data_IF_887054075921
#
_entry.id   IF_887054075921
#
_cell.length_a   1.000
_cell.length_b   1.000
_cell.length_c   1.000
_cell.angle_alpha   90.00
_cell.angle_beta   90.00
_cell.angle_gamma   90.00
#
_symmetry.space_group_name_H-M   'P 1'
#
loop_
_entity.id
_entity.type
_entity.pdbx_description
1 polymer ?
#
# COMPACT_ATOMS: atom_id res chain seq x y z
N UNK A 1 -16.09 -22.70 28.15
CA UNK A 1 -15.66 -22.54 26.44
C UNK A 1 -14.20 -22.58 27.14
N UNK A 2 -13.29 -23.61 26.14
CA UNK A 2 -11.66 -22.98 26.16
C UNK A 2 -11.51 -21.96 25.22
N UNK A 3 -10.93 -20.81 25.75
CA UNK A 3 -10.25 -19.89 24.98
C UNK A 3 -8.82 -19.94 24.41
N UNK A 4 -9.33 -20.02 22.64
CA UNK A 4 -8.23 -19.98 21.48
C UNK A 4 -7.51 -18.73 22.00
N UNK A 5 -6.36 -18.20 22.63
CA UNK A 5 -6.27 -17.04 23.29
C UNK A 5 -4.20 -17.11 22.73
N UNK A 6 -4.10 -17.36 21.85
CA UNK A 6 -2.86 -17.20 21.18
C UNK A 6 -2.97 -15.96 19.74
N UNK A 7 -1.53 -15.40 19.57
CA UNK A 7 -1.54 -14.84 18.51
C UNK A 7 -1.22 -15.03 17.01
N UNK A 8 -2.00 -16.06 16.83
CA UNK A 8 -2.19 -16.71 15.50
C UNK A 8 -3.23 -17.21 15.14
N UNK A 9 -4.57 -17.13 15.99
CA UNK A 9 -6.02 -17.01 16.29
C UNK A 9 -6.59 -15.56 15.92
N UNK A 10 -5.73 -14.53 16.09
CA UNK A 10 -6.12 -13.18 15.64
C UNK A 10 -5.91 -12.54 14.91
N UNK A 11 -7.09 -12.01 13.90
CA UNK A 11 -6.98 -11.24 12.80
C UNK A 11 -5.78 -10.10 12.90
N UNK A 12 -5.19 -9.96 11.56
CA UNK A 12 -4.59 -9.18 10.95
C UNK A 12 -4.14 -8.88 10.06
N UNK A 13 -3.90 -7.75 9.48
CA UNK A 13 -4.21 -7.60 8.06
C UNK A 13 -2.49 -6.47 7.89
N UNK A 14 -1.97 -7.33 6.68
CA UNK A 14 -0.99 -5.96 5.84
C UNK A 14 -1.88 -4.72 5.65
N UNK A 15 -1.59 -3.88 5.91
CA UNK A 15 -2.41 -2.45 5.63
C UNK A 15 -1.63 -1.96 4.21
N UNK A 16 -0.15 -2.19 4.43
CA UNK A 16 0.64 -1.48 3.57
C UNK A 16 1.63 -2.88 2.97
N UNK A 17 1.31 -3.09 1.51
CA UNK A 17 2.07 -3.82 0.74
C UNK A 17 1.77 -3.99 -0.98
N UNK A 18 2.97 -3.85 -1.72
CA UNK A 18 2.51 -3.96 -2.93
C UNK A 18 2.30 -5.14 -3.73
N UNK A 19 1.64 -4.73 -4.83
CA UNK A 19 1.22 -6.23 -5.31
C UNK A 19 2.19 -6.90 -6.16
N UNK A 20 3.18 -5.90 -6.54
CA UNK A 20 4.45 -6.41 -7.29
C UNK A 20 5.36 -6.78 -6.81
N UNK A 21 5.13 -7.29 -5.47
CA UNK A 21 6.46 -8.17 -4.97
C UNK A 21 6.10 -8.39 -3.22
N UNK A 22 4.54 -8.27 -3.44
CA UNK A 22 3.87 -8.96 -2.61
C UNK A 22 4.47 -10.91 -2.09
N UNK A 23 5.37 -11.31 -3.24
CA UNK A 23 5.72 -12.88 -3.02
C UNK A 23 7.34 -12.81 -2.45
N UNK A 24 7.77 -13.57 -1.87
CA UNK A 24 9.04 -13.66 -1.54
C UNK A 24 10.03 -14.37 -2.69
N UNK A 25 11.39 -14.12 -2.89
CA UNK A 25 12.45 -14.38 -3.80
C UNK A 25 12.50 -15.79 -4.37
N UNK A 26 12.48 -17.09 -3.46
CA UNK A 26 11.84 -18.21 -3.28
C UNK A 26 10.67 -18.52 -4.35
N UNK A 27 9.90 -17.66 -4.04
CA UNK A 27 8.60 -18.06 -4.72
C UNK A 27 8.89 -17.30 -6.25
N UNK A 28 8.77 -16.05 -6.52
CA UNK A 28 9.12 -15.81 -7.70
C UNK A 28 10.48 -16.49 -8.44
N UNK A 29 11.29 -17.09 -8.59
CA UNK A 29 12.15 -17.37 -8.84
C UNK A 29 11.79 -19.14 -9.04
N UNK A 30 10.71 -19.71 -8.27
CA UNK A 30 10.50 -21.26 -8.87
C UNK A 30 8.85 -20.72 -9.59
N UNK A 31 8.48 -19.44 -9.14
CA UNK A 31 7.35 -19.59 -10.83
C UNK A 31 7.91 -19.06 -12.03
N UNK A 32 8.95 -18.67 -12.14
CA UNK A 32 10.27 -18.13 -12.74
C UNK A 32 10.63 -19.33 -14.13
N UNK A 33 11.46 -20.17 -13.66
CA UNK A 33 11.67 -21.33 -13.84
C UNK A 33 10.77 -22.43 -14.10
N UNK A 34 9.53 -22.58 -13.77
CA UNK A 34 8.45 -23.31 -13.95
C UNK A 34 7.71 -22.72 -15.16
N UNK A 35 7.95 -21.21 -15.52
CA UNK A 35 7.41 -20.91 -16.52
C UNK A 35 8.27 -21.18 -17.66
N UNK A 36 9.84 -20.64 -17.97
CA UNK A 36 10.27 -20.94 -19.12
C UNK A 36 10.10 -22.67 -19.14
N UNK A 37 10.02 -23.47 -18.45
CA UNK A 37 10.28 -24.41 -18.54
C UNK A 37 8.35 -25.37 -19.87
N UNK A 38 7.37 -24.65 -19.29
CA UNK A 38 6.15 -25.39 -19.62
C UNK A 38 5.55 -24.14 -20.52
N UNK A 39 5.95 -22.94 -20.62
CA UNK A 39 5.54 -21.87 -21.42
C UNK A 39 6.44 -21.24 -22.31
N UNK A 40 7.80 -22.16 -22.79
CA UNK A 40 8.75 -21.23 -23.22
C UNK A 40 8.84 -21.04 -24.69
N UNK A 41 7.64 -21.48 -25.66
CA UNK A 41 7.52 -21.19 -27.06
C UNK A 41 6.30 -19.95 -27.04
N UNK A 42 6.07 -19.60 -25.68
CA UNK A 42 5.20 -18.69 -25.92
C UNK A 42 5.48 -17.26 -26.39
N UNK A 43 5.12 -16.31 -27.43
CA UNK A 43 5.47 -15.43 -27.53
C UNK A 43 4.88 -13.73 -26.82
N UNK A 44 5.87 -13.63 -25.85
CA UNK A 44 5.97 -12.66 -24.75
C UNK A 44 6.07 -11.16 -25.11
N UNK A 45 6.73 -10.98 -26.16
CA UNK A 45 7.11 -9.95 -26.15
C UNK A 45 7.12 -9.51 -27.71
N UNK A 46 7.00 -8.22 -28.47
CA UNK A 46 7.51 -8.46 -29.59
C UNK A 46 8.94 -6.75 -30.01
N UNK A 47 9.50 -7.30 -30.45
CA UNK A 47 11.25 -6.48 -30.56
C UNK A 47 11.47 -6.00 -31.84
N UNK A 48 11.20 -4.63 -32.25
CA UNK A 48 11.34 -4.61 -33.91
C UNK A 48 10.34 -4.77 -34.34
N UNK A 49 9.15 -5.03 -34.12
CA UNK A 49 8.00 -6.04 -34.71
C UNK A 49 8.39 -7.60 -34.93
N UNK A 50 9.04 -8.28 -34.67
CA UNK A 50 9.41 -9.77 -34.26
C UNK A 50 8.70 -10.06 -33.38
N UNK A 51 7.89 -10.69 -33.02
CA UNK A 51 7.66 -11.77 -32.37
C UNK A 51 8.97 -12.78 -31.14
N UNK A 52 9.05 -12.48 -30.13
CA UNK A 52 9.81 -13.20 -29.45
C UNK A 52 9.27 -13.70 -28.25
N UNK A 53 10.04 -14.96 -28.18
CA UNK A 53 9.31 -16.38 -27.52
C UNK A 53 10.03 -16.48 -25.76
N UNK A 54 9.59 -16.31 -25.23
CA UNK A 54 9.75 -16.79 -23.49
C UNK A 54 11.19 -17.42 -23.51
N UNK A 55 11.43 -18.66 -24.37
CA UNK A 55 12.56 -18.90 -24.64
C UNK A 55 13.73 -17.98 -25.26
N UNK A 56 13.40 -17.79 -26.14
CA UNK A 56 14.46 -16.55 -26.69
C UNK A 56 14.88 -15.25 -25.88
N UNK A 57 13.95 -15.13 -25.28
CA UNK A 57 13.94 -13.95 -23.83
C UNK A 57 15.35 -14.53 -23.49
N UNK A 58 15.06 -15.66 -22.68
CA UNK A 58 16.49 -16.05 -21.79
C UNK A 58 17.39 -16.35 -22.66
N UNK A 59 17.56 -16.93 -23.87
CA UNK A 59 18.76 -16.95 -24.70
C UNK A 59 19.01 -16.08 -25.01
N UNK A 60 18.25 -15.38 -25.27
CA UNK A 60 19.43 -13.89 -25.44
C UNK A 60 19.81 -12.91 -24.32
N UNK A 61 19.45 -13.69 -23.10
CA UNK A 61 19.97 -13.52 -21.77
C UNK A 61 21.17 -14.01 -21.10
N UNK A 62 21.68 -15.20 -22.04
CA UNK A 62 22.56 -15.89 -22.26
C UNK A 62 22.61 -16.99 -20.33
N UNK A 63 20.88 -16.81 -19.89
CA UNK A 63 20.77 -18.08 -18.90
C UNK A 63 20.02 -18.75 -19.19
N UNK A 64 20.20 -19.86 -18.62
CA UNK A 64 19.72 -20.93 -18.40
C UNK A 64 18.60 -21.25 -17.63
N UNK A 65 17.98 -21.93 -17.26
CA UNK A 65 16.52 -21.63 -16.34
C UNK A 65 17.21 -22.72 -15.32
N UNK A 66 17.89 -23.52 -15.44
CA UNK A 66 18.63 -24.62 -14.58
C UNK A 66 19.87 -23.43 -13.69
N UNK A 67 20.04 -22.26 -14.02
CA UNK A 67 21.49 -21.24 -13.53
C UNK A 67 21.03 -20.79 -12.75
N UNK A 68 19.44 -20.00 -12.93
CA UNK A 68 18.92 -18.98 -12.56
C UNK A 68 18.21 -19.54 -10.87
N UNK A 69 19.39 -18.41 -10.03
CA UNK A 69 19.40 -18.86 -8.44
C UNK A 69 18.48 -17.62 -7.68
N UNK A 70 18.36 -17.26 -6.74
CA UNK A 70 18.36 -16.04 -5.59
C UNK A 70 18.69 -15.17 -6.23
N UNK A 71 19.94 -15.54 -5.69
CA UNK A 71 21.18 -14.39 -6.11
C UNK A 71 21.67 -13.80 -7.01
N UNK A 72 21.20 -14.28 -8.65
CA UNK A 72 21.14 -13.78 -9.66
C UNK A 72 19.68 -13.22 -10.17
N UNK A 73 18.42 -13.67 -9.15
CA UNK A 73 17.43 -12.65 -9.23
C UNK A 73 17.55 -10.89 -8.82
N UNK A 74 18.62 -10.65 -8.15
CA UNK A 74 19.42 -9.78 -7.16
C UNK A 74 17.96 -8.45 -6.93
N UNK A 75 16.98 -9.21 -6.27
CA UNK A 75 15.63 -8.08 -6.30
C UNK A 75 16.08 -8.12 -4.82
N UNK A 76 16.85 -8.22 -3.69
CA UNK A 76 16.91 -8.14 -2.37
C UNK A 76 17.40 -6.83 -2.58
N UNK A 77 16.96 -6.29 -0.90
CA UNK A 77 17.55 -4.74 -0.78
C UNK A 77 18.53 -5.43 0.62
N UNK A 78 19.84 -4.65 0.25
CA UNK A 78 21.37 -4.66 0.70
C UNK A 78 21.76 -3.32 1.12
N UNK A 79 23.15 -3.38 1.87
CA UNK A 79 23.73 -2.47 2.48
C UNK A 79 23.67 -1.32 1.25
N UNK A 80 23.78 -1.64 0.02
CA UNK A 80 23.86 -0.58 -1.03
C UNK A 80 22.45 0.30 -1.42
N UNK A 81 21.33 0.25 -1.09
CA UNK A 81 20.34 0.18 -0.84
C UNK A 81 19.80 1.19 -0.07
N UNK A 82 20.59 1.29 1.05
CA UNK A 82 20.39 2.62 2.33
C UNK A 82 20.72 4.29 1.97
N UNK A 83 19.86 4.82 1.76
CA UNK A 83 19.49 6.21 1.01
C UNK A 83 19.90 6.40 -0.15
N UNK A 84 19.71 4.99 -1.19
CA UNK A 84 19.82 5.15 -2.90
C UNK A 84 18.00 4.12 -3.08
N UNK A 85 17.09 5.04 -3.03
CA UNK A 85 16.10 4.83 -3.51
C UNK A 85 15.99 4.55 -5.19
N UNK A 86 16.98 5.01 -5.99
CA UNK A 86 17.24 4.88 -7.32
C UNK A 86 17.70 3.30 -7.51
N UNK A 87 18.71 2.96 -6.35
CA UNK A 87 18.71 1.15 -6.65
C UNK A 87 17.51 0.91 -5.47
N UNK A 88 17.05 1.08 -4.92
CA UNK A 88 15.86 0.18 -4.87
C UNK A 88 14.72 0.05 -5.69
N UNK A 89 14.19 1.01 -6.67
CA UNK A 89 13.46 0.85 -7.39
C UNK A 89 14.30 -0.12 -8.68
N UNK A 90 15.88 -0.07 -9.35
CA UNK A 90 16.13 -1.25 -9.84
C UNK A 90 15.96 -2.45 -9.58
N UNK A 91 15.61 -2.98 -7.97
CA UNK A 91 15.57 -4.00 -7.27
C UNK A 91 13.83 -4.58 -7.86
N UNK A 92 12.87 -3.70 -8.22
CA UNK A 92 11.92 -4.48 -9.10
C UNK A 92 12.10 -5.10 -10.62
N UNK A 93 13.61 -5.10 -11.04
CA UNK A 93 13.86 -5.46 -11.94
C UNK A 93 14.62 -6.74 -12.21
N UNK A 94 13.92 -8.26 -12.29
CA UNK A 94 14.30 -9.00 -11.99
C UNK A 94 16.09 -9.84 -12.93
N UNK A 95 16.94 -10.14 -11.96
CA UNK A 95 18.26 -9.75 -12.94
C UNK A 95 18.77 -8.60 -13.28
N UNK A 96 18.05 -7.76 -12.78
CA UNK A 96 18.78 -6.07 -13.96
C UNK A 96 17.78 -6.02 -14.52
N UNK A 97 17.03 -6.73 -15.56
CA UNK A 97 16.17 -6.92 -16.92
C UNK A 97 14.76 -6.37 -16.67
N UNK A 98 14.62 -4.81 -17.13
CA UNK A 98 13.00 -4.40 -17.12
C UNK A 98 12.24 -5.66 -18.04
N UNK A 99 12.66 -6.49 -19.45
CA UNK A 99 11.54 -6.88 -19.83
C UNK A 99 11.16 -8.71 -18.71
N UNK A 100 12.03 -8.91 -18.06
CA UNK A 100 11.41 -9.83 -17.01
C UNK A 100 10.11 -9.41 -16.03
N UNK A 101 10.16 -7.83 -15.61
CA UNK A 101 9.15 -7.32 -14.86
C UNK A 101 8.23 -7.07 -15.97
N UNK A 102 8.53 -6.45 -16.96
CA UNK A 102 7.27 -6.74 -18.01
C UNK A 102 6.76 -7.55 -18.19
N UNK A 103 7.34 -9.15 -18.20
CA UNK A 103 6.65 -10.29 -18.73
C UNK A 103 5.65 -10.47 -17.47
N UNK A 104 6.53 -10.39 -16.05
CA UNK A 104 5.98 -11.35 -14.88
C UNK A 104 5.43 -10.49 -14.13
N UNK A 105 5.48 -9.56 -13.93
CA UNK A 105 5.22 -8.42 -12.85
C UNK A 105 4.49 -7.01 -13.36
N UNK A 106 3.95 -7.00 -14.33
CA UNK A 106 3.09 -6.45 -15.21
C UNK A 106 1.26 -6.73 -15.52
N UNK A 107 0.73 -5.73 -14.97
CA UNK A 107 -0.74 -6.38 -15.44
C UNK A 107 -1.10 -5.70 -16.97
N UNK A 108 -0.46 -5.27 -17.56
CA UNK A 108 -0.38 -4.56 -18.79
C UNK A 108 0.79 -5.01 -19.65
N UNK A 109 0.68 -5.75 -20.33
CA UNK A 109 1.92 -6.54 -21.53
C UNK A 109 1.48 -7.01 -22.50
N UNK A 110 2.55 -7.96 -23.39
CA UNK A 110 1.71 -8.56 -24.60
C UNK A 110 1.29 -9.59 -24.79
N UNK A 111 0.95 -10.69 -23.13
CA UNK A 111 0.70 -11.90 -22.96
C UNK A 111 -0.83 -11.22 -21.83
N UNK A 112 -1.18 -10.20 -21.69
CA UNK A 112 -2.38 -9.73 -21.34
C UNK A 112 -2.12 -9.86 -19.34
N UNK A 113 -0.85 -9.69 -19.39
CA UNK A 113 -0.56 -10.10 -17.54
C UNK A 113 -0.83 -11.21 -16.98
N UNK A 114 -1.12 -12.35 -17.76
CA UNK A 114 -1.24 -13.53 -17.92
C UNK A 114 -0.10 -14.60 -16.06
N UNK A 115 0.95 -14.03 -16.58
CA UNK A 115 1.80 -14.96 -15.89
C UNK A 115 1.54 -13.88 -14.25
N UNK A 116 1.52 -12.62 -14.65
CA UNK A 116 1.65 -11.93 -13.00
C UNK A 116 0.10 -12.03 -12.32
N UNK A 117 -0.78 -12.14 -13.50
CA UNK A 117 -2.10 -12.61 -12.33
C UNK A 117 -2.19 -14.40 -12.05
N UNK A 118 -1.40 -14.97 -12.25
CA UNK A 118 -1.02 -16.52 -12.18
C UNK A 118 -0.28 -16.32 -10.74
N UNK A 119 1.20 -15.30 -10.87
CA UNK A 119 1.75 -15.42 -9.42
C UNK A 119 0.49 -14.78 -8.24
N UNK A 120 -0.04 -13.56 -8.57
CA UNK A 120 -0.98 -13.02 -7.79
C UNK A 120 -1.92 -14.30 -7.15
N UNK A 121 -2.38 -14.99 -7.88
CA UNK A 121 -3.52 -16.22 -7.06
C UNK A 121 -2.76 -17.12 -6.90
N UNK A 122 -1.19 -17.40 -6.57
CA UNK A 122 -0.49 -18.20 -5.47
C UNK A 122 -0.06 -17.33 -4.66
N UNK A 123 -0.33 -16.32 -4.53
CA UNK A 123 0.37 -15.29 -3.30
C UNK A 123 -1.42 -15.75 -2.52
N UNK A 124 -2.21 -15.28 -3.21
CA UNK A 124 -3.64 -15.22 -3.44
C UNK A 124 -4.42 -16.57 -1.91
N UNK A 125 -3.87 -17.49 -3.26
CA UNK A 125 -3.94 -19.40 -1.88
C UNK A 125 -3.50 -19.56 -0.88
N UNK A 126 -2.13 -18.53 -0.36
CA UNK A 126 -1.40 -19.24 0.49
C UNK A 126 -1.73 -18.05 1.14
N UNK A 127 -2.31 -16.55 1.51
CA UNK A 127 -2.89 -15.82 2.14
C UNK A 127 -4.02 -16.31 2.73
N UNK A 128 -5.03 -17.19 1.74
CA UNK A 128 -6.53 -18.17 2.06
C UNK A 128 -5.89 -19.15 3.13
N UNK A 129 -5.27 -19.81 2.74
CA UNK A 129 -4.39 -20.73 3.81
C UNK A 129 -4.64 -20.76 4.76
N UNK A 130 -3.69 -19.22 5.40
CA UNK A 130 -3.57 -18.56 6.25
C UNK A 130 -4.89 -17.84 6.88
N UNK A 131 -5.75 -18.73 7.36
CA UNK A 131 -6.87 -18.39 7.81
C UNK A 131 -6.89 -16.47 8.60
N UNK A 132 -5.96 -16.72 9.16
CA UNK A 132 -5.82 -15.36 10.32
C UNK A 132 -5.45 -13.80 9.91
N UNK A 133 -4.73 -14.27 8.58
CA UNK A 133 -3.54 -13.02 8.08
C UNK A 133 -4.57 -12.63 6.75
N UNK A 134 -4.59 -11.02 6.28
CA UNK A 134 -5.29 -10.89 5.20
C UNK A 134 -4.45 -9.25 4.96
N UNK A 135 -4.84 -9.03 3.51
CA UNK A 135 -3.64 -8.10 2.97
C UNK A 135 -4.29 -6.98 2.44
N UNK A 136 -4.05 -5.79 2.09
CA UNK A 136 -4.21 -4.83 0.96
C UNK A 136 -3.31 -4.55 0.35
N UNK A 137 -2.96 -5.31 -0.81
CA UNK A 137 -2.07 -5.26 -1.85
C UNK A 137 -2.51 -4.10 -2.79
N UNK A 138 -0.90 -3.46 -3.36
CA UNK A 138 -1.10 -2.50 -3.97
C UNK A 138 -1.53 -2.27 -5.39
N UNK A 139 -2.17 -2.60 -6.40
CA UNK A 139 -1.94 -2.15 -7.84
C UNK A 139 -2.21 -0.87 -8.63
N UNK A 140 -1.49 -0.39 -9.46
CA UNK A 140 -0.93 0.90 -10.10
C UNK A 140 -1.88 1.31 -10.80
N UNK A 141 -2.27 2.49 -10.84
CA UNK A 141 -2.90 3.42 -12.01
C UNK A 141 -1.97 4.57 -12.13
N UNK A 142 -1.55 4.99 -13.28
CA UNK A 142 -0.52 5.85 -13.31
C UNK A 142 -0.93 6.92 -14.26
N UNK A 143 -2.36 7.02 -14.76
CA UNK A 143 -2.81 8.26 -15.36
C UNK A 143 -2.50 8.99 -16.09
N UNK A 144 -1.91 8.19 -17.35
CA UNK A 144 -1.28 8.57 -18.62
C UNK A 144 -2.12 8.06 -19.63
N UNK A 145 -2.94 7.28 -19.35
CA UNK A 145 -4.37 7.10 -20.26
C UNK A 145 -5.71 7.05 -19.84
N UNK A 146 -6.89 7.36 -20.35
CA UNK A 146 -7.96 7.04 -19.67
C UNK A 146 -8.89 5.64 -19.61
N UNK A 147 -7.71 4.53 -20.25
CA UNK A 147 -8.31 3.54 -20.40
C UNK A 147 -7.49 2.26 -19.15
N UNK A 148 -6.36 3.41 -18.90
CA UNK A 148 -5.59 2.17 -17.47
C UNK A 148 -6.97 1.56 -16.48
N UNK A 149 -7.72 1.95 -16.28
CA UNK A 149 -8.66 1.66 -14.91
C UNK A 149 -9.34 0.64 -15.59
N UNK A 150 -9.62 0.53 -17.00
CA UNK A 150 -10.61 -0.56 -18.15
C UNK A 150 -9.51 -1.75 -18.19
N UNK A 151 -8.35 -1.54 -18.42
CA UNK A 151 -7.03 -2.27 -18.48
C UNK A 151 -7.25 -2.91 -17.19
N UNK A 152 -7.07 -2.25 -16.34
CA UNK A 152 -6.46 -3.15 -14.83
C UNK A 152 -7.93 -4.08 -14.79
N UNK A 153 -9.05 -3.14 -14.54
CA UNK A 153 -10.22 -4.30 -14.23
C UNK A 153 -10.67 -5.53 -15.18
N UNK A 154 -10.58 -5.55 -16.46
CA UNK A 154 -10.15 -6.35 -17.09
C UNK A 154 -9.16 -7.81 -16.85
N UNK A 155 -8.38 -7.59 -16.59
CA UNK A 155 -6.71 -7.78 -16.25
C UNK A 155 -7.01 -9.04 -15.30
N UNK A 156 -8.03 -8.22 -14.04
CA UNK A 156 -8.49 -8.82 -12.88
C UNK A 156 -9.36 -9.66 -13.04
N UNK A 157 -10.71 -9.13 -13.59
CA UNK A 157 -11.99 -9.85 -13.91
C UNK A 157 -11.78 -11.30 -14.65
N UNK A 158 -10.77 -11.31 -15.88
CA UNK A 158 -10.36 -11.97 -17.18
C UNK A 158 -9.54 -13.37 -16.49
N UNK A 159 -8.75 -12.97 -15.49
CA UNK A 159 -7.94 -13.51 -15.29
C UNK A 159 -8.68 -14.38 -13.47
N UNK A 160 -9.75 -14.17 -13.23
CA UNK A 160 -10.06 -14.37 -11.85
C UNK A 160 -9.25 -14.41 -10.47
N UNK A 161 -8.92 -12.89 -11.08
CA UNK A 161 -7.78 -12.32 -9.74
C UNK A 161 -8.49 -11.63 -8.53
N UNK A 162 -8.86 -12.16 -7.28
CA UNK A 162 -9.25 -11.96 -6.13
C UNK A 162 -9.24 -13.00 -4.87
N UNK A 163 -9.41 -12.21 -4.13
CA UNK A 163 -9.69 -13.31 -2.86
C UNK A 163 -10.54 -12.81 -1.68
N UNK A 164 -11.23 -13.45 -0.73
CA UNK A 164 -11.94 -12.79 0.66
C UNK A 164 -11.11 -12.43 1.39
N UNK A 165 -9.72 -12.31 1.21
CA UNK A 165 -8.77 -12.41 2.24
C UNK A 165 -7.71 -10.80 1.95
N UNK A 166 -8.44 -10.14 0.51
CA UNK A 166 -7.80 -9.53 -0.03
C UNK A 166 -8.90 -8.22 0.00
N UNK A 167 -8.22 -6.87 -0.11
CA UNK A 167 -8.74 -5.74 -0.76
C UNK A 167 -7.89 -5.28 -1.64
N UNK A 168 -8.13 -4.56 -2.93
CA UNK A 168 -7.09 -3.65 -3.28
C UNK A 168 -6.83 -2.09 -2.78
N UNK A 169 -5.88 -1.69 -2.91
CA UNK A 169 -5.83 -0.10 -3.18
C UNK A 169 -4.50 -0.18 -4.21
N UNK A 170 -5.46 1.02 -4.82
CA UNK A 170 -4.93 1.88 -6.07
C UNK A 170 -3.57 2.85 -5.68
N UNK A 171 -2.56 2.80 -6.38
CA UNK A 171 -1.36 3.32 -6.17
C UNK A 171 -1.20 4.55 -7.34
N UNK A 172 -0.86 5.77 -7.24
CA UNK A 172 -1.10 6.81 -8.27
C UNK A 172 0.78 7.00 -8.10
N UNK A 173 1.38 6.66 -8.73
CA UNK A 173 2.74 7.47 -8.94
C UNK A 173 3.01 8.78 -9.11
N UNK A 174 3.69 9.71 -8.31
CA UNK A 174 3.97 11.31 -8.65
C UNK A 174 4.82 11.67 -9.74
N UNK A 175 4.49 11.23 -11.12
CA UNK A 175 5.63 10.73 -11.96
C UNK A 175 5.03 12.00 -13.48
N UNK A 176 4.55 12.75 -12.62
CA UNK A 176 3.82 13.96 -14.32
C UNK A 176 4.88 14.01 -14.91
N UNK A 177 6.24 14.48 -14.33
CA UNK A 177 7.12 15.16 -14.82
C UNK A 177 7.56 14.72 -16.03
N UNK A 178 7.54 13.05 -16.04
CA UNK A 178 8.09 11.80 -16.52
C UNK A 178 7.13 11.66 -17.84
N UNK A 179 6.21 12.16 -17.25
CA UNK A 179 4.86 11.97 -18.89
C UNK A 179 4.76 13.29 -19.41
N UNK A 180 4.73 14.45 -18.82
CA UNK A 180 4.74 15.88 -19.69
C UNK A 180 6.25 15.94 -20.37
N UNK A 181 7.20 15.52 -20.41
CA UNK A 181 7.96 14.93 -21.29
C UNK A 181 8.07 14.60 -22.39
N UNK A 182 6.99 13.59 -22.57
CA UNK A 182 6.79 12.60 -23.48
C UNK A 182 5.62 13.29 -24.58
N UNK A 183 4.15 13.53 -23.63
CA UNK A 183 2.87 14.02 -24.55
C UNK A 183 1.74 14.37 -23.42
N UNK A 184 2.28 14.42 -22.03
CA UNK A 184 0.95 15.32 -21.20
C UNK A 184 0.68 16.52 -21.69
N UNK A 185 -0.43 17.09 -21.32
CA UNK A 185 -0.47 18.13 -22.02
C UNK A 185 -0.30 19.49 -20.43
N UNK A 186 -1.04 18.98 -19.57
CA UNK A 186 -1.07 19.91 -18.33
C UNK A 186 -1.30 18.36 -17.11
N UNK A 187 -1.50 19.12 -15.58
CA UNK A 187 -1.94 18.08 -14.68
C UNK A 187 -3.38 17.88 -14.77
N UNK A 188 -4.52 18.95 -15.58
CA UNK A 188 -5.52 18.35 -15.78
C UNK A 188 -6.00 17.28 -16.31
N UNK A 189 -5.05 16.82 -17.44
CA UNK A 189 -4.95 15.67 -18.29
C UNK A 189 -4.46 14.52 -17.41
N UNK A 190 -3.70 14.12 -16.40
CA UNK A 190 -3.74 13.68 -15.44
C UNK A 190 -4.54 13.09 -14.18
N UNK A 191 -5.26 14.43 -14.19
CA UNK A 191 -6.19 13.96 -12.96
C UNK A 191 -7.63 13.34 -13.70
N UNK A 192 -7.84 13.70 -14.89
CA UNK A 192 -9.05 13.38 -15.72
C UNK A 192 -8.77 11.57 -16.36
N UNK A 193 -7.45 11.44 -16.35
CA UNK A 193 -7.09 9.92 -16.63
C UNK A 193 -7.60 9.27 -15.50
N UNK A 194 -7.34 9.49 -14.17
CA UNK A 194 -7.81 9.13 -13.07
C UNK A 194 -9.04 8.92 -12.70
N UNK A 195 -9.33 10.04 -12.45
CA UNK A 195 -10.59 10.16 -12.18
C UNK A 195 -12.12 10.22 -13.24
N UNK A 196 -11.83 10.73 -14.31
CA UNK A 196 -13.01 10.50 -15.21
C UNK A 196 -13.89 8.97 -15.53
N UNK A 197 -12.62 8.43 -15.34
CA UNK A 197 -13.46 7.10 -15.41
C UNK A 197 -14.46 6.34 -14.45
N UNK A 198 -13.78 7.11 -13.35
CA UNK A 198 -14.48 6.40 -11.84
C UNK A 198 -15.87 7.80 -11.94
N UNK A 199 -15.93 8.28 -12.19
CA UNK A 199 -17.15 9.58 -12.48
C UNK A 199 -18.06 9.18 -13.58
N UNK A 200 -17.24 8.22 -14.62
CA UNK A 200 -18.12 7.73 -15.71
C UNK A 200 -19.19 6.12 -15.31
N UNK A 201 -17.84 5.26 -14.39
CA UNK A 201 -18.92 4.28 -14.12
C UNK A 201 -19.78 4.70 -12.61
N UNK A 202 -19.21 5.28 -11.95
CA UNK A 202 -20.66 6.06 -11.27
C UNK A 202 -21.85 6.16 -11.36
N UNK A 203 -21.64 7.01 -12.41
CA UNK A 203 -23.14 7.69 -13.38
C UNK A 203 -23.78 6.48 -13.83
N UNK A 204 -23.02 5.44 -14.84
CA UNK A 204 -23.64 4.74 -15.38
C UNK A 204 -22.61 3.06 -15.10
N UNK A 205 -22.95 2.40 -14.36
CA UNK A 205 -22.14 0.65 -14.42
C UNK A 205 -21.91 0.38 -15.76
N UNK A 206 -23.15 0.24 -16.35
CA UNK A 206 -23.28 -0.12 -17.96
C UNK A 206 -22.02 -0.09 -18.64
N UNK A 207 -21.33 1.44 -18.94
CA UNK A 207 -20.51 2.30 -19.35
C UNK A 207 -19.06 1.59 -19.12
N UNK A 208 -18.66 1.30 -17.97
CA UNK A 208 -17.70 0.04 -17.94
C UNK A 208 -18.06 -0.85 -16.50
N UNK A 209 -18.78 -1.90 -17.20
CA UNK A 209 -19.20 -3.48 -16.35
C UNK A 209 -18.06 -3.89 -15.61
N UNK A 210 -16.87 -4.45 -16.28
CA UNK A 210 -15.73 -4.93 -15.35
C UNK A 210 -15.08 -4.21 -14.03
N UNK A 211 -15.33 -2.46 -14.80
CA UNK A 211 -14.68 -1.43 -14.05
C UNK A 211 -15.67 -1.63 -12.58
N UNK A 212 -16.82 -1.55 -12.76
CA UNK A 212 -17.69 -1.54 -11.89
C UNK A 212 -17.40 -2.75 -10.72
N UNK A 213 -17.33 -4.02 -11.51
CA UNK A 213 -17.28 -4.69 -10.60
C UNK A 213 -15.81 -5.17 -9.70
N UNK A 214 -15.05 -4.53 -10.69
CA UNK A 214 -13.47 -4.80 -9.53
C UNK A 214 -13.51 -3.69 -8.74
N UNK A 215 -14.07 -2.00 -8.95
CA UNK A 215 -14.13 -1.37 -7.54
C UNK A 215 -14.71 -1.84 -6.47
N UNK A 216 -15.71 -2.77 -6.28
CA UNK A 216 -16.00 -3.76 -5.18
C UNK A 216 -15.34 -4.27 -4.56
N UNK A 217 -14.16 -4.42 -4.94
CA UNK A 217 -12.87 -5.00 -4.12
C UNK A 217 -12.03 -4.06 -3.99
N UNK A 218 -12.15 -2.58 -4.26
CA UNK A 218 -11.09 -1.67 -4.17
C UNK A 218 -11.66 -1.12 -3.13
N UNK A 219 -10.91 -0.72 -1.77
CA UNK A 219 -10.52 0.07 -0.39
C UNK A 219 -10.41 1.56 -0.47
N UNK A 220 -9.52 1.88 -1.15
CA UNK A 220 -8.57 2.92 -1.29
C UNK A 220 -7.91 3.34 -2.14
N UNK A 221 -7.20 4.77 -2.23
CA UNK A 221 -6.05 5.29 -3.23
C UNK A 221 -4.74 5.68 -2.48
N UNK A 222 -3.91 5.38 -3.27
CA UNK A 222 -2.85 6.02 -2.82
C UNK A 222 -1.69 6.72 -3.54
N UNK A 223 -0.98 7.37 -3.15
CA UNK A 223 -0.26 8.17 -3.63
C UNK A 223 1.84 8.04 -3.34
N UNK A 224 1.90 7.39 -4.52
CA UNK A 224 3.20 6.74 -4.21
C UNK A 224 4.36 7.87 -5.35
N UNK A 225 5.68 7.23 -4.42
CA UNK A 225 6.84 7.78 -5.11
C UNK A 225 8.17 8.48 -4.13
N UNK A 226 9.45 8.22 -4.60
CA UNK A 226 10.67 8.87 -3.73
C UNK A 226 10.06 9.84 -3.07
N UNK A 227 9.59 9.95 -2.00
CA UNK A 227 9.59 11.43 -0.83
C UNK A 227 10.68 12.01 -0.57
N UNK A 228 12.14 11.54 -0.68
CA UNK A 228 12.88 12.09 -0.72
C UNK A 228 13.66 13.23 -1.65
N UNK A 229 13.11 12.85 -2.72
CA UNK A 229 13.47 14.46 -4.18
C UNK A 229 12.70 15.31 -3.78
N UNK A 230 14.20 16.60 -4.57
CA UNK A 230 13.48 18.00 -4.04
C UNK A 230 12.47 18.29 -4.96
N UNK A 231 11.42 19.12 -3.91
CA UNK A 231 10.21 19.31 -4.79
C UNK A 231 10.72 21.27 -4.94
N UNK A 232 10.96 21.41 -5.66
CA UNK A 232 11.52 23.29 -6.58
C UNK A 232 10.16 24.09 -6.52
N UNK A 233 8.94 23.49 -6.91
CA UNK A 233 7.58 24.00 -7.01
C UNK A 233 6.70 24.76 -5.25
N UNK A 234 6.91 25.63 -4.58
CA UNK A 234 5.87 26.12 -3.64
C UNK A 234 4.45 26.25 -4.03
N UNK A 235 3.91 25.25 -3.09
CA UNK A 235 2.19 25.25 -3.49
C UNK A 235 1.55 26.43 -2.82
N UNK A 236 1.16 27.28 -2.98
CA UNK A 236 0.52 28.18 -2.52
C UNK A 236 -0.61 28.44 -3.43
N UNK A 237 -1.27 30.03 -3.17
CA UNK A 237 -2.44 30.72 -4.18
C UNK A 237 -2.20 31.39 -5.26
N UNK A 238 -0.64 31.35 -5.63
CA UNK A 238 -0.24 31.76 -7.39
C UNK A 238 0.24 30.54 -7.87
N UNK A 239 0.49 29.28 -7.63
CA UNK A 239 0.14 27.56 -8.51
C UNK A 239 -0.76 27.31 -8.98
N UNK A 240 -0.63 27.99 -10.42
CA UNK A 240 -1.67 27.41 -11.51
C UNK A 240 -2.75 25.98 -11.03
N UNK A 241 -3.98 26.02 -11.65
CA UNK A 241 -4.82 25.46 -11.54
C UNK A 241 -4.71 24.18 -11.80
N UNK A 242 -4.88 22.79 -12.27
CA UNK A 242 -4.38 22.00 -12.99
C UNK A 242 -4.18 21.64 -14.69
N UNK A 243 -5.88 22.82 -15.22
CA UNK A 243 -5.73 22.64 -16.64
C UNK A 243 -4.97 23.79 -16.82
N UNK A 244 -4.07 24.60 -16.33
CA UNK A 244 -3.07 25.52 -16.49
C UNK A 244 -1.94 25.07 -16.18
N UNK A 245 -1.05 23.80 -15.61
CA UNK A 245 -0.07 23.58 -14.84
C UNK A 245 0.38 22.78 -15.62
N UNK A 246 1.57 23.46 -16.34
CA UNK A 246 1.74 23.52 -17.87
C UNK A 246 3.46 22.97 -17.55
N UNK A 247 3.95 23.13 -16.29
CA UNK A 247 5.52 23.37 -16.06
C UNK A 247 5.72 21.78 -16.19
N UNK A 248 7.38 21.87 -16.64
CA UNK A 248 8.07 20.41 -16.94
C UNK A 248 8.38 20.20 -15.57
N UNK A 249 8.66 20.93 -14.54
CA UNK A 249 8.84 20.84 -12.97
C UNK A 249 7.46 19.50 -12.69
N UNK A 250 8.21 18.55 -11.79
CA UNK A 250 6.45 18.03 -11.00
C UNK A 250 6.26 18.99 -10.04
N UNK A 251 4.75 18.81 -9.73
CA UNK A 251 4.02 19.13 -8.91
C UNK A 251 4.69 18.77 -7.05
N UNK A 252 4.54 19.80 -6.83
CA UNK A 252 4.87 19.17 -4.76
C UNK A 252 4.21 18.33 -4.50
N UNK A 253 4.52 17.79 -3.94
CA UNK A 253 3.42 16.47 -2.76
C UNK A 253 2.08 17.17 -2.37
N UNK A 254 1.96 18.31 -2.12
CA UNK A 254 0.81 18.82 -1.17
C UNK A 254 -0.30 18.79 -2.46
N UNK A 255 0.16 19.73 -3.36
CA UNK A 255 -0.63 19.78 -4.53
C UNK A 255 -0.67 18.50 -5.05
N UNK A 256 -0.60 17.34 -5.50
CA UNK A 256 -0.58 16.01 -5.60
C UNK A 256 -1.89 15.66 -5.11
N UNK A 257 -1.44 15.56 -3.84
CA UNK A 257 -2.53 14.87 -2.62
C UNK A 257 -3.51 16.12 -2.62
N UNK A 258 -3.90 17.27 -2.48
CA UNK A 258 -4.66 18.07 -2.52
C UNK A 258 -6.07 17.69 -3.51
N UNK A 259 -5.25 18.12 -4.60
CA UNK A 259 -6.66 17.86 -6.48
C UNK A 259 -6.75 16.02 -5.83
N UNK A 260 -5.72 14.91 -5.28
CA UNK A 260 -6.58 13.96 -5.26
C UNK A 260 -7.73 13.50 -4.13
N UNK A 261 -7.41 14.37 -3.36
CA UNK A 261 -8.62 15.12 -1.81
C UNK A 261 -9.93 15.14 -2.38
N UNK A 262 -9.39 16.44 -2.93
CA UNK A 262 -10.84 17.02 -3.94
C UNK A 262 -11.79 16.66 -4.20
N UNK A 263 -11.08 15.82 -5.68
CA UNK A 263 -11.41 14.92 -6.62
C UNK A 263 -12.57 13.79 -6.11
N UNK A 264 -12.04 12.84 -5.12
CA UNK A 264 -12.04 11.80 -4.46
C UNK A 264 -13.09 12.35 -3.41
N UNK A 265 -13.10 13.12 -2.69
CA UNK A 265 -14.29 13.51 -1.79
C UNK A 265 -15.66 13.72 -2.52
N UNK A 266 -15.85 14.62 -3.89
CA UNK A 266 -16.75 14.59 -4.81
C UNK A 266 -16.99 13.09 -5.34
N UNK A 267 -16.16 12.15 -5.50
CA UNK A 267 -16.66 11.20 -6.30
C UNK A 267 -17.22 10.10 -5.13
N UNK A 268 -16.36 10.25 -3.49
CA UNK A 268 -17.26 9.37 -2.56
C UNK A 268 -18.58 9.77 -2.15
N UNK A 269 -18.92 11.49 -2.34
CA UNK A 269 -20.12 12.03 -2.08
C UNK A 269 -21.13 10.85 -3.14
N UNK A 270 -21.15 11.25 -4.32
CA UNK A 270 -21.28 10.59 -5.77
C UNK A 270 -21.65 8.89 -5.18
N UNK A 271 -20.64 8.53 -5.38
CA UNK A 271 -20.93 7.26 -4.59
C UNK A 271 -21.90 6.81 -3.59
N UNK A 272 -21.99 7.50 -2.58
CA UNK A 272 -22.54 7.23 -1.42
C UNK A 272 -23.66 7.53 -1.58
N UNK A 273 -24.39 8.52 -2.64
CA UNK A 273 -25.71 9.01 -2.76
C UNK A 273 -26.35 7.89 -3.76
N UNK A 274 -25.38 7.36 -4.52
CA UNK A 274 -25.55 5.67 -5.52
C UNK A 274 -25.76 4.30 -4.46
N UNK A 275 -25.56 4.60 -3.21
CA UNK A 275 -25.38 3.63 -2.11
C UNK A 275 -23.99 2.37 -2.82
N UNK A 276 -23.41 2.91 -3.45
CA UNK A 276 -21.86 2.27 -3.75
C UNK A 276 -20.58 2.40 -2.63
N UNK A 277 -19.83 1.54 -2.69
CA UNK A 277 -18.60 1.68 -1.66
C UNK A 277 -17.72 3.02 -2.33
N UNK A 278 -17.34 3.44 -1.23
CA UNK A 278 -15.80 4.84 -1.51
C UNK A 278 -14.71 4.10 -1.18
N UNK A 279 -13.86 5.23 -1.35
CA UNK A 279 -12.49 4.91 -1.56
C UNK A 279 -11.96 5.82 -0.01
N UNK A 280 -11.18 5.70 0.91
CA UNK A 280 -10.09 6.29 1.64
C UNK A 280 -8.62 6.33 0.88
N UNK A 281 -8.68 7.57 1.28
CA UNK A 281 -7.23 8.26 0.58
C UNK A 281 -6.14 7.80 1.90
N UNK A 282 -5.34 6.75 2.07
CA UNK A 282 -4.37 6.49 2.13
C UNK A 282 -2.93 6.52 1.49
N UNK A 283 -2.33 7.72 1.43
CA UNK A 283 -0.91 7.91 0.92
C UNK A 283 0.55 7.28 1.23
N UNK A 284 1.54 6.90 0.82
CA UNK A 284 2.72 6.82 1.75
C UNK A 284 3.21 8.53 1.82
N UNK A 285 3.50 8.98 2.61
CA UNK A 285 3.71 9.79 3.51
C UNK A 285 4.42 9.90 4.98
N UNK A 286 5.58 10.63 5.02
CA UNK A 286 6.57 10.81 5.82
C UNK A 286 7.54 10.03 6.03
N UNK A 287 8.00 9.02 4.97
CA UNK A 287 8.85 8.18 5.03
C UNK A 287 10.26 8.46 4.85
N UNK A 288 9.77 9.77 4.25
CA UNK A 288 11.19 11.02 3.62
C UNK A 288 10.69 12.27 3.48
N UNK A 289 11.40 13.08 2.95
CA UNK A 289 11.18 14.06 2.33
C UNK A 289 10.71 15.27 3.24
N UNK A 290 10.03 16.17 2.61
CA UNK A 290 9.74 17.48 3.58
C UNK A 290 8.42 17.15 4.70
N UNK A 291 8.73 17.45 6.13
CA UNK A 291 7.86 17.71 7.21
C UNK A 291 6.22 18.02 6.64
N UNK A 292 6.20 19.01 5.56
CA UNK A 292 4.69 19.46 5.32
C UNK A 292 4.09 18.36 4.42
N UNK A 293 5.01 17.38 4.07
CA UNK A 293 4.00 16.12 3.65
C UNK A 293 2.51 15.49 4.66
N UNK A 294 3.41 15.59 6.08
CA UNK A 294 2.38 14.87 6.90
C UNK A 294 1.61 16.08 7.39
N UNK A 295 2.08 17.53 7.09
CA UNK A 295 1.14 18.39 7.55
C UNK A 295 -0.27 18.12 6.16
N UNK A 296 0.23 17.59 4.87
CA UNK A 296 -0.93 17.50 4.05
C UNK A 296 -1.77 15.95 4.48
N UNK A 297 -0.71 15.32 4.33
CA UNK A 297 -1.66 14.12 4.78
C UNK A 297 -2.59 14.05 6.03
N UNK A 298 -2.19 14.59 7.05
CA UNK A 298 -2.82 15.04 8.46
C UNK A 298 -4.57 15.96 8.11
N UNK A 299 -4.47 16.84 7.19
CA UNK A 299 -5.66 17.48 6.81
C UNK A 299 -6.33 16.58 5.72
N UNK A 300 -5.63 15.53 5.15
CA UNK A 300 -6.84 15.25 3.63
C UNK A 300 -6.71 13.77 3.83
N UNK A 301 -5.89 12.77 3.86
CA UNK A 301 -6.20 11.48 4.17
C UNK A 301 -6.35 10.80 5.97
N UNK A 302 -7.07 9.64 5.38
CA UNK A 302 -7.77 8.73 6.23
C UNK A 302 -6.70 8.02 7.47
N UNK A 303 -5.98 7.86 6.70
CA UNK A 303 -4.50 7.49 7.49
C UNK A 303 -2.72 7.27 6.48
N UNK A 304 -2.16 6.96 6.95
CA UNK A 304 -1.13 7.46 6.21
C UNK A 304 0.17 5.72 6.48
N UNK A 305 1.16 5.88 5.21
CA UNK A 305 2.09 4.51 5.48
C UNK A 305 3.17 5.48 5.48
N UNK A 306 4.35 4.84 6.30
CA UNK A 306 5.38 5.24 6.73
C UNK A 306 5.67 6.09 8.06
N UNK A 307 5.13 7.55 8.40
CA UNK A 307 5.23 8.66 8.71
C UNK A 307 6.30 8.57 9.57
N UNK A 308 7.51 7.72 9.37
CA UNK A 308 8.78 8.43 9.82
C UNK A 308 9.31 9.31 10.41
N UNK A 309 8.91 10.51 9.67
CA UNK A 309 9.08 12.01 9.80
C UNK A 309 8.43 12.51 11.22
N UNK A 310 7.34 11.74 12.04
CA UNK A 310 6.91 11.94 12.51
C UNK A 310 7.53 12.13 13.78
N UNK A 311 8.58 11.60 14.05
CA UNK A 311 9.75 11.54 14.99
C UNK A 311 10.42 13.08 15.07
N UNK A 312 10.71 13.53 14.01
CA UNK A 312 11.63 15.34 14.02
C UNK A 312 10.01 16.26 14.18
N UNK A 313 8.76 16.29 14.18
CA UNK A 313 7.55 17.21 14.60
C UNK A 313 7.09 16.51 15.39
N UNK A 314 7.70 16.96 16.73
CA UNK A 314 6.78 16.72 18.10
C UNK A 314 4.91 17.21 18.37
N UNK A 315 4.73 18.38 17.65
CA UNK A 315 2.99 18.84 17.41
C UNK A 315 2.37 18.44 16.68
N UNK A 316 2.96 17.61 15.29
CA UNK A 316 2.15 16.77 14.43
C UNK A 316 2.54 15.32 15.13
N UNK A 317 3.02 14.44 15.38
CA UNK A 317 3.45 13.42 16.15
C UNK A 317 1.72 13.42 17.58
N UNK A 318 1.90 14.89 18.21
CA UNK A 318 0.88 14.74 19.32
C UNK A 318 -0.67 14.84 18.13
N UNK A 319 -0.70 15.86 16.94
CA UNK A 319 -1.86 16.06 16.22
C UNK A 319 -2.28 14.32 15.84
N UNK A 320 -1.51 13.96 15.50
CA UNK A 320 -1.59 11.96 14.51
C UNK A 320 -2.22 11.16 15.93
N UNK A 321 -2.07 11.47 17.10
CA UNK A 321 -2.38 10.48 18.56
C UNK A 321 -3.64 11.24 18.74
N UNK A 322 -3.69 12.30 19.13
CA UNK A 322 -5.02 13.21 19.92
C UNK A 322 -6.46 12.43 18.56
N UNK A 323 -6.05 12.70 17.22
CA UNK A 323 -7.17 12.22 16.13
C UNK A 323 -7.36 10.83 15.77
N UNK A 324 -6.38 10.12 16.34
CA UNK A 324 -5.81 8.74 16.19
C UNK A 324 -5.32 7.98 15.10
N UNK A 325 -4.88 8.89 14.18
CA UNK A 325 -5.01 8.81 12.62
C UNK A 325 -4.04 7.58 12.73
N UNK A 326 -4.70 6.95 11.52
CA UNK A 326 -4.14 5.01 11.22
C UNK A 326 -2.41 5.42 10.81
N UNK A 327 -1.32 4.93 10.89
CA UNK A 327 -0.11 5.15 10.84
C UNK A 327 0.56 3.51 10.28
N UNK A 328 0.65 2.95 9.07
CA UNK A 328 0.84 1.79 8.46
C UNK A 328 2.25 1.76 8.39
N UNK A 329 3.03 1.02 9.38
CA UNK A 329 4.62 1.04 9.43
C UNK A 329 5.59 -0.12 8.70
N UNK A 330 6.09 -0.07 7.95
CA UNK A 330 7.12 -1.11 7.76
C UNK A 330 8.62 -1.35 8.28
N UNK A 331 8.66 -1.53 9.17
CA UNK A 331 9.91 -1.45 10.20
C UNK A 331 11.38 -1.94 9.44
N UNK A 332 11.76 -3.15 8.33
CA UNK A 332 12.02 -3.97 7.77
C UNK A 332 12.57 -3.47 6.80
N UNK A 333 11.52 -2.87 5.98
CA UNK A 333 11.86 -2.16 4.31
C UNK A 333 12.58 -0.48 5.13
N UNK A 334 11.82 -0.10 6.38
CA UNK A 334 12.70 1.69 6.71
C UNK A 334 14.25 0.73 7.35
N UNK A 335 14.53 -0.23 7.87
CA UNK A 335 15.56 -0.77 8.06
C UNK A 335 16.83 -0.41 6.95
N UNK A 336 16.46 -1.11 5.45
CA UNK A 336 16.99 -1.64 4.35
C UNK A 336 17.43 0.50 3.64
N UNK A 337 16.26 1.68 3.59
CA UNK A 337 16.48 2.08 3.08
C UNK A 337 16.78 3.31 4.14
N UNK A 338 16.16 3.42 5.22
CA UNK A 338 16.61 5.03 5.87
C UNK A 338 16.74 5.17 7.12
N UNK A 339 16.54 4.19 7.77
CA UNK A 339 16.93 4.15 9.37
C UNK A 339 17.34 2.75 9.98
N UNK A 340 18.07 2.41 10.50
CA UNK A 340 18.78 1.32 11.26
C UNK A 340 17.40 0.90 12.35
N UNK A 341 17.08 -0.61 12.26
CA UNK A 341 15.85 -1.14 12.92
C UNK A 341 15.30 -0.66 14.65
N UNK A 342 17.26 -0.68 14.99
CA UNK A 342 16.66 -0.20 16.99
C UNK A 342 16.35 1.66 16.48
N UNK A 343 16.99 2.48 15.46
CA UNK A 343 16.24 3.60 15.82
C UNK A 343 14.79 4.04 14.78
N UNK A 344 14.37 3.33 14.46
CA UNK A 344 12.70 2.97 13.60
C UNK A 344 11.99 3.33 14.68
N UNK A 345 11.24 4.69 14.77
CA UNK A 345 10.40 5.26 15.88
C UNK A 345 9.07 4.64 16.06
N UNK A 346 8.51 3.54 15.48
CA UNK A 346 7.10 2.71 15.37
C UNK A 346 7.37 2.14 17.18
N UNK A 347 7.98 1.35 17.50
CA UNK A 347 7.83 1.21 19.12
C UNK A 347 7.74 2.67 20.28
N UNK A 348 8.38 3.37 20.34
CA UNK A 348 8.00 5.09 20.48
C UNK A 348 6.58 5.15 20.40
N UNK A 349 6.11 5.07 19.01
CA UNK A 349 4.77 6.09 18.70
C UNK A 349 3.54 4.43 19.40
N UNK A 350 3.70 3.53 18.81
CA UNK A 350 3.20 2.53 20.26
C UNK A 350 2.84 2.68 21.49
N UNK A 351 4.17 2.94 22.03
CA UNK A 351 4.25 3.16 23.53
C UNK A 351 3.27 4.65 24.03
N UNK A 352 3.80 5.60 22.96
CA UNK A 352 2.68 6.97 23.34
C UNK A 352 1.03 6.74 22.85
N UNK A 353 0.97 5.01 21.95
CA UNK A 353 -0.40 5.07 21.68
C UNK A 353 -0.71 5.78 20.66
N UNK A 354 -0.11 6.18 19.75
CA UNK A 354 -0.77 6.51 18.36
C UNK A 354 -1.12 5.31 17.58
N UNK A 355 -1.91 5.23 17.18
CA UNK A 355 -2.46 4.36 16.06
C UNK A 355 -2.13 3.62 14.43
N UNK A 356 -0.43 2.66 15.29
CA UNK A 356 0.86 2.08 14.67
C UNK A 356 -0.19 0.57 14.16
N UNK A 357 0.21 0.33 12.81
CA UNK A 357 0.22 -1.05 12.45
C UNK A 357 1.19 -1.40 11.98
N UNK A 358 2.12 -3.02 11.61
CA UNK A 358 2.88 -3.07 11.06
C UNK A 358 2.43 -3.83 9.93
N UNK A 359 3.50 -3.69 8.86
CA UNK A 359 2.89 -3.54 7.03
C UNK A 359 4.06 -4.14 6.73
N UNK A 360 4.03 -5.06 5.23
CA UNK A 360 5.38 -5.55 5.07
C UNK A 360 6.13 -4.41 3.63
N UNK A 361 5.82 -3.69 2.95
CA UNK A 361 6.27 -2.91 1.58
C UNK A 361 6.06 -3.92 0.90
N UNK A 362 7.62 -4.28 0.57
CA UNK A 362 8.53 -4.96 -0.49
C UNK A 362 8.59 -6.45 -0.06
N UNK A 363 7.69 -7.58 -0.04
CA UNK A 363 8.06 -8.84 0.72
C UNK A 363 9.13 -9.59 0.02
N UNK A 364 9.29 -9.24 -1.48
CA UNK A 364 9.87 -9.72 -2.34
C UNK A 364 11.89 -9.14 -2.24
N UNK A 365 11.44 -8.00 -1.29
CA UNK A 365 12.62 -6.72 -1.40
C UNK A 365 13.44 -7.38 -0.25
N UNK A 366 12.44 -7.21 0.91
CA UNK A 366 12.90 -7.21 2.54
C UNK A 366 12.44 -8.11 2.94
N UNK A 367 12.05 -9.55 2.61
CA UNK A 367 11.66 -10.83 3.79
C UNK A 367 12.11 -11.71 3.03
N UNK A 368 12.28 -12.73 3.83
CA UNK A 368 13.65 -14.24 3.56
C UNK A 368 12.11 -15.28 3.63
N UNK A 369 11.00 -15.27 4.79
CA UNK A 369 10.02 -16.20 4.84
C UNK A 369 8.92 -16.24 3.88
N UNK A 370 8.26 -17.51 4.02
CA UNK A 370 6.85 -17.51 3.37
C UNK A 370 5.88 -16.27 3.76
N UNK A 371 5.63 -16.03 5.39
CA UNK A 371 5.04 -15.47 5.78
C UNK A 371 5.73 -14.06 6.32
N UNK A 372 5.69 -12.86 5.39
CA UNK A 372 6.20 -11.72 5.32
C UNK A 372 6.09 -11.61 6.55
N UNK A 373 4.55 -11.03 6.61
CA UNK A 373 3.99 -10.10 7.93
C UNK A 373 4.03 -10.80 9.38
N UNK A 374 3.99 -12.25 9.31
CA UNK A 374 4.32 -12.97 10.33
C UNK A 374 6.15 -12.58 11.07
N UNK A 375 6.99 -12.44 10.19
CA UNK A 375 8.08 -11.95 9.30
C UNK A 375 8.38 -10.51 10.79
N UNK A 376 8.00 -9.61 10.07
CA UNK A 376 7.67 -8.62 10.97
C UNK A 376 7.22 -8.78 12.44
N UNK A 377 6.36 -9.18 12.91
CA UNK A 377 5.60 -9.24 14.15
C UNK A 377 6.86 -9.68 14.58
N UNK A 378 7.15 -10.80 14.31
CA UNK A 378 8.38 -11.75 14.91
C UNK A 378 9.53 -11.05 15.64
N UNK A 379 9.88 -10.26 14.52
CA UNK A 379 11.42 -9.44 14.71
C UNK A 379 11.41 -8.42 15.96
N UNK A 380 10.02 -7.37 15.44
CA UNK A 380 9.81 -6.49 16.30
C UNK A 380 9.37 -7.32 17.63
N UNK A 381 8.46 -7.99 17.78
CA UNK A 381 8.71 -8.66 19.21
C UNK A 381 10.32 -8.71 20.04
N UNK A 382 11.21 -9.34 18.65
CA UNK A 382 12.57 -10.31 19.54
C UNK A 382 13.32 -8.87 19.56
N UNK A 383 13.32 -7.54 19.38
CA UNK A 383 14.18 -6.72 19.35
C UNK A 383 13.39 -5.52 20.10
N UNK A 384 12.30 -5.27 19.64
CA UNK A 384 11.33 -4.18 20.97
C UNK A 384 10.72 -5.00 22.33
N UNK A 385 10.79 -6.27 22.46
CA UNK A 385 10.44 -7.31 23.58
C UNK A 385 9.05 -6.63 23.53
N UNK A 386 8.06 -6.84 22.62
CA UNK A 386 6.66 -6.50 22.65
C UNK A 386 6.25 -8.26 23.00
N UNK A 387 5.50 -7.94 24.39
CA UNK A 387 4.29 -8.76 24.60
C UNK A 387 3.07 -9.28 24.10
N UNK A 388 2.05 -10.22 24.17
CA UNK A 388 1.31 -11.06 23.91
C UNK A 388 0.37 -9.52 23.52
N UNK A 389 0.12 -8.93 24.63
CA UNK A 389 -1.02 -7.92 24.66
C UNK A 389 -0.59 -6.75 23.32
N UNK A 390 0.92 -6.43 23.51
CA UNK A 390 1.53 -5.50 22.13
C UNK A 390 1.27 -6.25 21.04
N UNK A 391 1.42 -7.43 20.57
CA UNK A 391 1.36 -7.81 19.23
C UNK A 391 -0.16 -8.02 18.86
N UNK A 392 -1.02 -8.43 20.11
CA UNK A 392 -2.64 -8.23 19.54
C UNK A 392 -3.28 -6.76 19.51
N UNK A 393 -2.44 -5.81 20.06
CA UNK A 393 -3.00 -4.60 20.42
C UNK A 393 -3.03 -4.21 18.57
N UNK A 394 -1.33 -4.36 18.04
CA UNK A 394 -0.95 -4.05 16.70
C UNK A 394 -1.83 -4.39 15.71
N UNK A 395 -2.28 -6.20 15.97
CA UNK A 395 -3.08 -6.71 14.99
C UNK A 395 -4.64 -6.11 15.27
N UNK A 396 -5.25 -5.82 16.22
CA UNK A 396 -6.39 -4.76 16.38
C UNK A 396 -6.18 -3.90 15.28
N UNK A 397 -5.74 -3.01 15.85
CA UNK A 397 -5.33 -1.91 15.04
C UNK A 397 -4.95 -1.56 13.60
N UNK A 398 -4.41 -2.62 13.11
CA UNK A 398 -4.09 -3.78 11.33
C UNK A 398 -5.77 -3.39 11.13
N UNK A 399 -6.59 -4.13 11.57
CA UNK A 399 -7.92 -4.78 11.42
C UNK A 399 -8.61 -3.13 11.59
N UNK A 400 -8.62 -2.26 12.52
CA UNK A 400 -9.27 -1.28 12.22
C UNK A 400 -8.71 -0.31 11.14
N UNK A 401 -7.62 0.18 10.69
CA UNK A 401 -7.19 0.52 9.89
C UNK A 401 -7.86 0.63 8.50
N UNK A 402 -7.32 -1.28 8.33
CA UNK A 402 -7.77 -1.91 7.59
C UNK A 402 -8.88 -1.28 5.97
N UNK A 403 -9.07 -1.50 4.75
CA UNK A 403 -10.13 -1.26 3.99
C UNK A 403 -11.62 -2.27 3.71
N UNK A 404 -11.74 -3.13 4.57
CA UNK A 404 -12.55 -4.48 5.01
C UNK A 404 -13.88 -3.93 5.21
N UNK A 405 -14.94 -4.40 4.66
CA UNK A 405 -16.11 -3.99 4.77
C UNK A 405 -16.54 -4.33 6.42
N UNK A 406 -17.36 -3.01 6.82
CA UNK A 406 -17.94 -3.15 8.38
C UNK A 406 -18.71 -4.65 9.08
N UNK A 407 -19.13 -5.14 8.06
CA UNK A 407 -19.44 -6.88 8.44
C UNK A 407 -18.37 -7.61 8.71
N UNK A 408 -17.53 -7.82 7.81
CA UNK A 408 -16.34 -8.54 8.06
C UNK A 408 -15.42 -7.61 9.35
N UNK A 409 -15.66 -6.39 9.51
CA UNK A 409 -15.10 -6.19 10.80
C UNK A 409 -15.42 -6.66 12.09
N UNK A 410 -16.65 -6.56 12.22
CA UNK A 410 -17.73 -6.84 13.26
C UNK A 410 -17.45 -8.51 13.55
N UNK A 411 -17.32 -9.52 12.34
CA UNK A 411 -16.79 -10.45 12.60
C UNK A 411 -15.15 -10.73 13.48
N UNK A 412 -14.21 -10.07 12.98
CA UNK A 412 -12.94 -9.93 13.51
C UNK A 412 -12.82 -9.33 14.66
N UNK A 413 -13.62 -8.20 15.08
CA UNK A 413 -13.20 -7.50 16.08
C UNK A 413 -14.98 -7.29 17.34
N UNK A 414 -15.64 -7.74 16.38
CA UNK A 414 -16.72 -7.99 17.83
C UNK A 414 -18.13 -6.86 17.05
N UNK A 415 -19.22 -6.90 17.49
CA UNK A 415 -20.29 -6.29 17.17
C UNK A 415 -20.33 -4.66 17.41
N UNK A 416 -19.79 -4.19 18.77
CA UNK A 416 -19.41 -2.96 18.96
C UNK A 416 -18.14 -2.23 18.34
N UNK A 417 -17.50 -3.10 17.91
CA UNK A 417 -15.79 -2.34 17.45
C UNK A 417 -15.69 -0.91 16.67
N UNK A 418 -16.52 -0.11 16.22
CA UNK A 418 -16.78 1.13 16.39
C UNK A 418 -17.05 2.15 17.49
N UNK A 419 -17.71 1.86 18.88
CA UNK A 419 -17.84 2.35 20.41
C UNK A 419 -16.21 2.73 20.94
N UNK A 420 -16.11 3.45 21.43
CA UNK A 420 -14.69 3.94 22.34
C UNK A 420 -14.63 3.21 23.48
N UNK A 421 -13.24 3.18 23.88
CA UNK A 421 -13.15 2.65 24.98
C UNK A 421 -13.07 1.19 25.02
N UNK A 422 -13.45 0.40 26.54
CA UNK A 422 -13.70 -0.65 26.76
C UNK A 422 -14.99 -1.71 25.95
N UNK A 423 -16.30 -0.70 25.55
CA UNK A 423 -17.04 -1.26 24.96
C UNK A 423 -16.89 -1.55 23.68
N UNK A 424 -16.11 -1.07 22.76
CA UNK A 424 -15.46 -1.14 21.60
C UNK A 424 -14.20 -2.90 21.49
N UNK A 425 -14.35 -3.51 22.39
CA UNK A 425 -13.17 -4.62 22.31
C UNK A 425 -14.46 -5.63 23.00
N UNK A 426 -14.18 -6.57 21.77
CA UNK A 426 -14.36 -8.10 22.13
C UNK A 426 -13.02 -8.91 22.18
N UNK A 427 -12.96 -8.80 23.93
CA UNK A 427 -11.66 -9.68 24.16
C UNK A 427 -11.44 -11.16 23.68
N UNK A 428 -12.31 -11.91 22.99
CA UNK A 428 -12.92 -13.04 22.85
C UNK A 428 -12.26 -13.04 21.26
N UNK A 429 -12.04 -11.72 20.50
CA UNK A 429 -12.19 -11.57 19.53
C UNK A 429 -10.18 -11.46 19.14
N UNK A 430 -9.76 -10.01 19.50
CA UNK A 430 -8.86 -9.93 19.28
C UNK A 430 -8.17 -9.74 20.85
N UNK A 431 -8.03 -10.57 21.55
CA UNK A 431 -6.84 -10.64 22.91
C UNK A 431 -6.40 -9.30 23.40
N UNK A 432 -6.57 -8.97 22.70
CA UNK A 432 -6.60 -7.30 23.82
C UNK A 432 -6.76 -7.48 25.17
N UNK A 433 -6.27 -7.43 26.67
CA UNK A 433 -6.96 -7.16 27.69
C UNK A 433 -7.72 -5.70 27.80
N UNK A 434 -8.73 -5.52 28.11
CA UNK A 434 -9.89 -4.61 28.34
C UNK A 434 -8.95 -3.28 29.65
N UNK A 435 -7.98 -3.61 30.19
CA UNK A 435 -7.25 -3.23 31.11
C UNK A 435 -6.35 -1.94 29.91
N UNK A 436 -5.88 -2.84 29.29
CA UNK A 436 -5.02 -1.79 28.20
C UNK A 436 -6.23 -1.18 27.33
N UNK A 437 -6.77 -1.54 26.98
CA UNK A 437 -7.74 -0.83 26.12
C UNK A 437 -8.14 0.45 27.23
N UNK A 438 -8.79 0.56 28.26
CA UNK A 438 -9.23 1.22 29.23
C UNK A 438 -7.76 2.72 28.66
N UNK A 439 -6.97 1.93 29.81
CA UNK A 439 -5.45 2.61 29.71
C UNK A 439 -5.25 3.82 28.77
N UNK A 440 -5.64 2.89 27.10
CA UNK A 440 -5.55 3.86 26.30
C UNK A 440 -6.28 4.61 25.77
N UNK A 441 -7.90 4.59 26.32
CA UNK A 441 -9.00 5.48 25.96
C UNK A 441 -8.77 6.89 27.37
N UNK A 442 -8.51 6.34 28.78
CA UNK A 442 -8.33 7.32 29.68
C UNK A 442 -7.17 8.21 29.14
N UNK A 443 -6.48 7.70 29.02
CA UNK A 443 -4.73 8.79 28.48
C UNK A 443 -5.33 9.58 27.15
N UNK A 444 -5.82 9.11 25.87
CA UNK A 444 -6.11 9.86 25.43
C UNK A 444 -7.29 10.89 25.29
N UNK A 445 -8.70 10.51 26.87
CA UNK A 445 -9.51 11.47 27.08
C UNK A 445 -8.94 12.69 27.59
N UNK A 446 -7.66 12.07 28.91
CA UNK A 446 -7.10 12.90 29.53
C UNK A 446 -6.74 13.99 28.74
N UNK A 447 -5.54 13.67 27.94
CA UNK A 447 -5.13 14.48 26.90
C UNK A 447 -5.59 15.32 26.12
N UNK A 448 -7.03 14.85 25.71
CA UNK A 448 -8.13 16.08 24.34
C UNK A 448 -8.86 16.92 25.62
N UNK A 449 -8.73 16.40 26.58
CA UNK A 449 -9.21 17.19 28.19
C UNK A 449 -8.54 18.42 28.44
N UNK A 450 -7.78 18.32 28.54
CA UNK A 450 -6.42 18.97 28.83
C UNK A 450 -6.15 20.15 27.62
N UNK A 451 -6.02 19.75 26.30
CA UNK A 451 -6.18 20.76 25.23
C UNK A 451 -7.10 21.65 25.64
N UNK A 452 -8.66 21.05 25.68
CA UNK A 452 -9.65 21.88 25.87
C UNK A 452 -10.39 22.71 26.87
N UNK A 453 -9.71 22.65 28.06
CA UNK A 453 -10.26 22.34 29.30
C UNK A 453 -9.16 24.14 29.46
N UNK A 454 -8.21 24.28 28.53
CA UNK A 454 -7.34 25.61 28.19
C UNK A 454 -8.48 26.97 27.73
N UNK A 455 -9.01 26.46 27.39
CA UNK A 455 -10.22 27.43 26.45
C UNK A 455 -11.06 28.37 27.44
N UNK A 456 -11.24 27.93 28.89
CA UNK A 456 -11.98 28.29 29.60
C UNK A 456 -11.55 29.25 30.65
N UNK A 457 -9.95 29.88 30.52
CA UNK A 457 -9.59 30.74 31.22
C UNK A 457 -9.04 31.81 30.30
N UNK A 458 -9.73 32.38 29.37
CA UNK A 458 -9.55 33.26 28.68
C UNK A 458 -10.71 34.55 28.22
#
# INVERSE_FOLDING_TARGET
>A
MRFHRDFYNIRKVDTHIHAASSMNQKHLLRFIKKKIKTDGKTIVLMEGGKPVTMREVFEGMGIDAYDLSVDMLDVHADRNTFHRFDKFNAKYNPVGESRLREIFIKTDNHVGGKYFAELIKEVLFDLEESKYQQAEPRLSIYGRCRDEWDKLASWAISHDVWSTNARWLIQIPRLYDIYRTRSMKNFGELLDNIFLPLFEVTNDPASHPELHRFLQQVSGIDSVDDESKHEFVHFDIRTPVPEKYTDKENPPYNYYLYYMYANLSLLNAFRRSRGMNTFALRPHCGEAGHVNHLVTGFLTAESIAHGLMLKKVPVLQYLYYLVQMGIAMSPLSNNSLFVSYQRNPMHEFMQKGLNVSLSTDDPLQFHYTKEALMEEYSIAAQVWKLSSCDMCELARNSVLQSGFEDKVKIHWLGPNFKEEGVLGNDIHRTNVPDIRVSYRHEALVDELTNIFRSRMFF
#
